data_IF_530085495614
#
_entry.id   IF_530085495614
#
_cell.length_a   1.000
_cell.length_b   1.000
_cell.length_c   1.000
_cell.angle_alpha   90.00
_cell.angle_beta   90.00
_cell.angle_gamma   90.00
#
_symmetry.space_group_name_H-M   'P 1'
#
loop_
_entity.id
_entity.type
_entity.pdbx_description
1 polymer ?
#
# COMPACT_ATOMS: atom_id res chain seq x y z
N UNK A 1 9.08 10.34 27.26
CA UNK A 1 9.89 9.76 26.20
C UNK A 1 10.50 10.14 25.32
N UNK A 2 11.58 9.86 24.82
CA UNK A 2 12.45 10.78 24.02
C UNK A 2 11.69 10.98 22.56
N UNK A 3 11.35 11.95 21.73
CA UNK A 3 10.95 12.36 20.54
C UNK A 3 11.21 11.20 19.53
N UNK A 4 12.13 10.99 19.27
CA UNK A 4 12.26 9.52 18.29
C UNK A 4 11.56 8.72 18.51
N UNK A 5 11.71 8.28 19.52
CA UNK A 5 10.59 6.78 19.95
C UNK A 5 9.14 7.05 19.98
N UNK A 6 8.34 7.79 19.95
CA UNK A 6 7.74 8.75 19.93
C UNK A 6 7.17 8.86 18.48
N UNK A 7 7.89 9.42 17.71
CA UNK A 7 7.53 9.14 16.35
C UNK A 7 7.49 7.87 15.55
N UNK A 8 8.47 7.16 16.02
CA UNK A 8 8.62 5.53 15.80
C UNK A 8 7.43 4.70 15.81
N UNK A 9 7.13 4.77 17.21
CA UNK A 9 5.63 4.61 17.08
C UNK A 9 4.27 5.33 16.62
N UNK A 10 4.06 6.04 16.39
CA UNK A 10 3.31 6.97 15.60
C UNK A 10 3.79 6.23 13.66
N UNK A 11 4.75 6.17 13.45
CA UNK A 11 4.69 5.65 11.89
C UNK A 11 4.60 4.35 12.16
N UNK A 12 4.63 3.23 13.50
CA UNK A 12 4.34 1.98 13.32
C UNK A 12 3.15 2.02 13.24
N UNK A 13 1.90 2.43 14.05
CA UNK A 13 0.69 2.50 14.41
C UNK A 13 0.07 2.65 12.76
N UNK A 14 0.54 3.94 11.84
CA UNK A 14 0.11 4.56 10.56
C UNK A 14 0.48 3.11 9.56
N UNK A 15 1.74 2.78 9.35
CA UNK A 15 1.75 1.69 8.90
C UNK A 15 0.82 0.61 8.97
N UNK A 16 0.54 0.24 10.21
CA UNK A 16 -0.61 -1.34 10.51
C UNK A 16 -1.48 -0.93 10.17
N UNK A 17 -2.38 0.67 10.47
CA UNK A 17 -3.14 1.10 9.88
C UNK A 17 -3.51 0.78 8.52
N UNK A 18 -2.09 1.64 7.25
CA UNK A 18 -2.41 1.44 6.11
C UNK A 18 -2.49 0.03 5.29
N UNK A 19 -1.94 -1.14 6.13
CA UNK A 19 -1.85 -2.51 6.01
C UNK A 19 -3.35 -3.07 5.69
N UNK A 20 -4.17 -2.40 7.27
CA UNK A 20 -5.13 -3.54 7.22
C UNK A 20 -5.95 -3.01 6.33
N UNK A 21 -6.04 -1.60 5.65
CA UNK A 21 -6.39 -0.89 4.63
C UNK A 21 -6.47 -1.06 3.29
N UNK A 22 -5.24 -1.58 3.07
CA UNK A 22 -4.58 -2.20 1.82
C UNK A 22 -5.35 -3.87 1.69
N UNK A 23 -5.53 -4.61 3.26
CA UNK A 23 -6.12 -5.58 2.47
C UNK A 23 -7.82 -5.68 2.46
N UNK A 24 -8.64 -4.43 2.59
CA UNK A 24 -9.56 -4.10 2.90
C UNK A 24 -9.85 -3.41 1.08
N UNK A 25 -8.99 -3.31 0.18
CA UNK A 25 -8.67 -2.86 -1.51
C UNK A 25 -8.96 -0.79 -0.71
N UNK A 26 -9.18 -0.57 0.27
CA UNK A 26 -9.29 1.12 0.81
C UNK A 26 -7.58 1.79 0.20
N UNK A 27 -7.31 1.62 -1.21
CA UNK A 27 -6.40 2.49 -1.67
C UNK A 27 -6.21 3.77 -1.28
N UNK A 28 -7.20 4.83 -0.97
CA UNK A 28 -7.31 6.09 -0.50
C UNK A 28 -6.88 6.06 0.56
N UNK A 29 -7.46 5.63 1.71
CA UNK A 29 -6.89 5.60 2.71
C UNK A 29 -5.20 5.40 2.52
N UNK A 30 -4.54 3.80 2.14
CA UNK A 30 -3.32 4.10 2.07
C UNK A 30 -2.66 5.32 1.61
N UNK A 31 -3.19 5.50 0.31
CA UNK A 31 -2.49 7.20 0.30
C UNK A 31 -2.53 7.96 0.92
N UNK A 32 -3.68 8.45 1.72
CA UNK A 32 -4.01 9.95 2.54
C UNK A 32 -2.96 9.06 3.65
N UNK A 33 -2.77 8.11 4.27
CA UNK A 33 -2.00 7.62 5.43
C UNK A 33 -0.78 7.83 4.92
N UNK A 34 -0.34 7.34 3.80
CA UNK A 34 1.27 7.72 3.62
C UNK A 34 1.59 9.90 3.43
N UNK A 35 0.56 10.22 2.84
CA UNK A 35 0.65 11.38 3.24
C UNK A 35 1.62 12.09 4.47
N UNK A 36 0.45 11.59 5.44
CA UNK A 36 0.96 11.79 6.73
C UNK A 36 2.11 11.39 7.35
N UNK A 37 2.45 10.11 6.92
CA UNK A 37 3.63 8.90 7.59
C UNK A 37 4.81 9.44 7.16
N UNK A 38 4.54 10.04 5.80
CA UNK A 38 6.37 10.76 4.98
C UNK A 38 6.78 11.71 6.17
N UNK A 39 6.34 12.56 6.50
CA UNK A 39 6.97 13.65 7.50
C UNK A 39 7.56 13.34 8.72
N UNK A 40 6.36 12.39 9.25
CA UNK A 40 6.90 11.57 10.59
C UNK A 40 8.28 11.14 10.34
N UNK A 41 8.46 10.09 9.26
CA UNK A 41 10.26 9.52 9.16
C UNK A 41 11.05 10.70 8.95
N UNK A 42 11.12 11.54 7.73
CA UNK A 42 11.88 12.23 7.96
C UNK A 42 12.16 13.12 9.02
N UNK A 43 11.34 13.38 9.67
CA UNK A 43 11.91 14.06 11.52
C UNK A 43 12.31 12.68 12.51
N UNK A 44 11.72 11.58 12.02
CA UNK A 44 12.41 10.43 12.99
C UNK A 44 13.92 10.71 12.48
N UNK A 45 14.54 10.87 11.17
CA UNK A 45 15.76 10.30 10.83
C UNK A 45 16.43 11.46 10.96
N UNK A 46 17.87 11.89 11.19
CA UNK A 46 18.35 10.67 11.95
C UNK A 46 18.47 10.46 13.21
N UNK A 47 18.13 9.28 13.99
CA UNK A 47 17.68 8.65 15.01
C UNK A 47 19.20 9.09 15.77
N UNK A 48 18.75 10.52 16.71
CA UNK A 48 19.85 10.65 17.61
C UNK A 48 20.28 9.97 18.48
N UNK A 49 21.49 9.64 18.63
CA UNK A 49 22.14 8.92 19.20
C UNK A 49 22.13 9.24 20.94
N UNK A 50 21.83 8.34 21.97
CA UNK A 50 21.32 7.96 23.19
C UNK A 50 19.77 8.34 23.49
N UNK A 51 19.21 8.85 22.32
CA UNK A 51 17.64 9.05 22.54
C UNK A 51 16.73 8.17 22.16
N UNK A 52 17.24 6.80 21.96
CA UNK A 52 16.40 5.38 21.67
C UNK A 52 17.12 4.28 21.93
N UNK A 53 16.12 3.70 22.60
CA UNK A 53 16.59 2.16 22.94
C UNK A 53 16.68 1.39 21.51
N UNK A 54 17.94 0.95 21.17
CA UNK A 54 18.82 1.01 20.12
C UNK A 54 17.36 -0.73 19.84
N UNK A 55 17.28 -1.25 20.48
CA UNK A 55 16.57 -3.02 20.56
C UNK A 55 15.62 -2.60 19.86
N UNK A 56 14.33 -1.65 20.92
CA UNK A 56 13.42 -1.01 20.59
C UNK A 56 12.88 -0.40 19.12
N UNK A 57 13.96 -0.10 18.73
CA UNK A 57 14.34 1.07 17.64
C UNK A 57 14.19 0.00 16.76
N UNK A 58 15.26 -0.94 16.92
CA UNK A 58 15.77 -1.81 15.83
C UNK A 58 14.48 -2.73 15.26
N UNK A 59 13.74 -3.40 16.08
CA UNK A 59 12.36 -4.05 16.23
C UNK A 59 11.07 -3.08 15.58
N UNK A 60 10.78 -1.88 15.80
CA UNK A 60 9.88 -1.22 15.50
C UNK A 60 10.56 -0.97 13.84
N UNK A 61 11.46 -0.44 13.26
CA UNK A 61 11.80 -0.19 12.02
C UNK A 61 11.65 -1.78 11.11
N UNK A 62 12.27 -2.70 11.62
CA UNK A 62 11.58 -4.09 11.45
C UNK A 62 10.44 -4.26 10.75
N UNK A 63 9.48 -4.05 11.93
CA UNK A 63 8.29 -4.36 11.79
C UNK A 63 7.65 -3.47 10.68
N UNK A 64 7.73 -2.20 10.68
CA UNK A 64 7.48 -1.13 9.71
C UNK A 64 7.94 -1.82 8.03
N UNK A 65 9.12 -2.31 7.90
CA UNK A 65 9.84 -2.61 6.93
C UNK A 65 8.95 -3.98 6.40
N UNK A 66 8.57 -4.80 7.29
CA UNK A 66 7.81 -5.81 6.56
C UNK A 66 6.29 -5.76 6.57
N UNK A 67 5.53 -4.49 6.95
CA UNK A 67 4.49 -3.75 6.60
C UNK A 67 4.30 -3.20 5.34
N UNK A 68 5.48 -2.52 4.96
CA UNK A 68 5.37 -1.78 3.95
C UNK A 68 5.63 -3.21 2.20
N UNK A 69 6.29 -4.05 2.85
CA UNK A 69 6.90 -4.97 1.66
C UNK A 69 5.35 -5.48 1.97
N UNK A 70 4.35 -5.88 2.58
CA UNK A 70 3.17 -6.73 2.30
C UNK A 70 2.13 -5.68 1.81
N UNK A 71 2.41 -4.18 2.41
CA UNK A 71 1.26 -3.37 1.55
C UNK A 71 2.05 -3.10 -0.33
N UNK A 72 3.06 -3.40 -0.33
CA UNK A 72 3.46 -2.91 -1.84
C UNK A 72 3.27 -4.63 -2.41
N UNK A 73 3.37 -5.63 -2.06
CA UNK A 73 2.61 -7.09 -2.36
C UNK A 73 0.98 -7.05 -2.89
N UNK A 74 0.21 -6.91 -1.81
CA UNK A 74 -1.02 -6.45 -2.30
C UNK A 74 -1.30 -5.39 -3.51
N UNK A 75 -0.61 -4.09 -3.07
CA UNK A 75 -1.07 -3.34 -4.04
C UNK A 75 -0.74 -3.76 -5.68
N UNK A 76 0.67 -4.62 -5.51
CA UNK A 76 0.58 -5.24 -7.13
C UNK A 76 -0.05 -6.66 -8.05
N UNK A 77 -0.75 -7.19 -6.32
CA UNK A 77 -2.00 -8.75 -6.51
C UNK A 77 -3.63 -7.48 -7.30
N UNK A 78 -3.44 -6.20 -6.49
CA UNK A 78 -4.76 -5.59 -6.52
C UNK A 78 -4.61 -4.87 -8.55
N UNK A 79 -3.35 -4.78 -8.68
CA UNK A 79 -3.21 -4.33 -9.93
C UNK A 79 -2.97 -5.20 -11.78
N UNK A 80 -2.75 -6.39 -10.86
CA UNK A 80 -3.03 -7.33 -12.12
C UNK A 80 -4.01 -8.28 -11.94
N UNK A 81 -4.92 -8.26 -10.70
CA UNK A 81 -6.53 -8.39 -10.60
C UNK A 81 -7.81 -7.53 -11.63
N UNK A 82 -7.44 -5.82 -11.77
CA UNK A 82 -7.85 -5.27 -12.35
C UNK A 82 -7.75 -5.39 -13.89
N UNK A 83 -6.11 -5.03 -13.95
CA UNK A 83 -5.41 -5.26 -15.29
C UNK A 83 -5.97 -6.81 -16.09
N UNK A 84 -6.38 -7.99 -15.40
CA UNK A 84 -7.13 -9.36 -15.79
C UNK A 84 -8.88 -9.05 -16.31
N UNK A 85 -9.39 -8.11 -15.04
CA UNK A 85 -10.63 -8.13 -15.62
C UNK A 85 -10.99 -6.80 -16.32
N UNK A 86 -9.95 -5.95 -17.13
CA UNK A 86 -9.81 -4.95 -18.07
C UNK A 86 -9.86 -5.60 -19.20
N UNK A 87 -9.32 -6.86 -19.19
CA UNK A 87 -8.99 -7.64 -20.59
C UNK A 87 -9.81 -8.70 -20.76
N UNK A 88 -10.68 -9.37 -19.49
CA UNK A 88 -11.91 -9.95 -20.00
C UNK A 88 -12.97 -9.08 -20.56
N UNK A 89 -13.20 -7.78 -20.05
CA UNK A 89 -13.82 -6.79 -20.97
C UNK A 89 -13.68 -6.42 -21.92
N UNK A 90 -12.36 -5.94 -22.47
CA UNK A 90 -12.15 -5.70 -23.81
C UNK A 90 -13.01 -6.87 -25.20
N UNK A 91 -12.25 -8.17 -24.45
CA UNK A 91 -12.31 -9.41 -25.16
C UNK A 91 -13.51 -9.61 -25.16
N UNK A 92 -14.41 -9.77 -24.13
CA UNK A 92 -16.22 -9.85 -24.33
C UNK A 92 -16.27 -9.01 -25.31
N UNK A 93 -16.65 -7.24 -25.22
CA UNK A 93 -16.79 -6.44 -26.04
C UNK A 93 -16.51 -6.59 -27.72
N UNK A 94 -15.10 -7.54 -28.11
CA UNK A 94 -14.99 -7.45 -29.04
C UNK A 94 -15.40 -8.85 -29.63
N UNK A 95 -16.05 -9.83 -29.43
CA UNK A 95 -16.62 -10.84 -29.13
C UNK A 95 -18.45 -10.87 -29.56
N UNK A 96 -18.66 -9.73 -28.51
CA UNK A 96 -20.19 -8.94 -29.42
C UNK A 96 -20.00 -8.18 -30.55
N UNK A 97 -19.40 -7.36 -30.86
CA UNK A 97 -19.45 -6.89 -31.81
C UNK A 97 -18.92 -7.90 -33.13
N UNK A 98 -17.88 -9.13 -33.16
CA UNK A 98 -17.80 -9.98 -34.29
C UNK A 98 -19.64 -10.72 -34.22
N UNK A 99 -20.30 -10.78 -33.10
CA UNK A 99 -21.22 -11.40 -33.34
C UNK A 99 -22.84 -10.03 -33.80
N UNK A 100 -22.40 -9.53 -33.79
CA UNK A 100 -23.19 -8.23 -33.90
C UNK A 100 -23.04 -7.69 -35.59
N UNK A 101 -21.74 -7.73 -36.01
CA UNK A 101 -21.31 -8.07 -37.33
C UNK A 101 -21.70 -8.83 -38.30
N UNK A 102 -21.51 -10.30 -38.05
CA UNK A 102 -22.10 -11.45 -38.64
C UNK A 102 -23.42 -11.42 -38.96
N UNK A 103 -24.20 -11.21 -37.99
CA UNK A 103 -25.77 -11.17 -38.29
C UNK A 103 -26.56 -9.65 -38.85
N UNK A 104 -25.54 -8.55 -39.48
CA UNK A 104 -25.81 -7.84 -40.58
C UNK A 104 -25.90 -7.93 -41.94
N UNK A 105 -24.86 -8.96 -41.83
CA UNK A 105 -24.24 -9.12 -43.26
C UNK A 105 -24.85 -10.62 -44.07
N UNK A 106 -26.02 -11.37 -43.26
CA UNK A 106 -26.93 -12.44 -43.54
C UNK A 106 -27.86 -11.65 -43.86
#
# INVERSE_FOLDING_TARGET
MPESTTLLQQILEITREMRTAALESDWEFVQQSEVRRRPLIERCFPLQDGEVNSELAAASIREIIELDLSIKSLALFAHDELAQSLGKLKLGRQAASAYASVKRGS
#
